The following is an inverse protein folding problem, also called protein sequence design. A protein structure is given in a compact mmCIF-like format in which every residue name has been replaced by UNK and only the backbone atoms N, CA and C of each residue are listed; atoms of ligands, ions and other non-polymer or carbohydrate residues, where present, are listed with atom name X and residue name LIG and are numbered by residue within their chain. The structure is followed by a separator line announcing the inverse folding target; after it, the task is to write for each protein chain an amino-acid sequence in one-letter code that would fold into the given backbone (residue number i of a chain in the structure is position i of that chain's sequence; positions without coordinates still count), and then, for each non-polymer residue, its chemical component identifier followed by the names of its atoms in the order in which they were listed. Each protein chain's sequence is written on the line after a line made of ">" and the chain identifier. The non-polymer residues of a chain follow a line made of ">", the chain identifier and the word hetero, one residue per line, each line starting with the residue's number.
data_IF_208736530238
#
_entry.id   IF_208736530238
#
_cell.length_a   1.000
_cell.length_b   1.000
_cell.length_c   1.000
_cell.angle_alpha   90.00
_cell.angle_beta   90.00
_cell.angle_gamma   90.00
#
_symmetry.space_group_name_H-M   'P 1'
#
loop_
_entity.id
_entity.type
_entity.pdbx_description
1 polymer ?
#
# COMPACT_ATOMS: atom_id res chain seq x y z
N UNK A 1 -12.10 -10.39 24.54
CA UNK A 1 -12.12 -8.69 24.40
C UNK A 1 -11.79 -8.35 22.44
N UNK A 2 -12.46 -6.79 22.51
CA UNK A 2 -12.24 -6.30 21.89
C UNK A 2 -10.72 -6.07 21.28
N UNK A 3 -10.02 -6.49 19.92
CA UNK A 3 -8.85 -6.36 19.84
C UNK A 3 -8.20 -4.82 19.68
N UNK A 4 -7.20 -4.62 20.83
CA UNK A 4 -7.17 -2.99 20.87
C UNK A 4 -6.41 -2.37 19.89
N UNK A 5 -6.96 -1.83 19.04
CA UNK A 5 -6.42 -1.46 18.05
C UNK A 5 -5.23 0.07 18.28
N UNK A 6 -3.93 -0.51 17.23
CA UNK A 6 -2.95 0.53 17.02
C UNK A 6 -3.25 1.89 16.55
N UNK A 7 -3.65 3.21 16.61
CA UNK A 7 -4.32 3.81 15.75
C UNK A 7 -2.97 4.45 14.68
N UNK A 8 -1.81 4.37 15.50
CA UNK A 8 -0.47 4.64 14.46
C UNK A 8 0.00 4.07 13.20
N UNK A 9 -0.78 2.74 13.28
CA UNK A 9 -0.68 2.18 12.02
C UNK A 9 -1.83 2.12 10.89
N UNK A 10 -2.94 3.08 11.14
CA UNK A 10 -3.78 3.69 10.46
C UNK A 10 -3.87 5.03 9.46
N UNK A 11 -2.41 5.80 10.24
CA UNK A 11 -1.82 6.93 9.60
C UNK A 11 -1.31 6.80 8.65
N UNK A 12 -1.44 7.34 7.62
CA UNK A 12 -0.98 7.89 6.48
C UNK A 12 0.84 8.67 6.45
N UNK A 13 2.21 7.88 6.67
CA UNK A 13 2.67 8.53 6.64
C UNK A 13 3.72 9.73 6.01
N UNK A 14 3.76 11.07 6.75
CA UNK A 14 3.56 12.15 6.39
C UNK A 14 5.11 12.27 5.25
N UNK A 15 5.20 12.85 4.48
CA UNK A 15 5.70 13.05 3.53
C UNK A 15 7.01 14.05 3.88
N UNK A 16 8.29 13.26 3.94
CA UNK A 16 9.69 14.24 4.35
C UNK A 16 9.53 14.89 3.66
N UNK A 17 10.10 16.42 4.21
CA UNK A 17 10.81 17.54 3.77
C UNK A 17 12.20 17.05 2.90
N UNK A 18 13.08 16.34 2.28
CA UNK A 18 13.56 15.52 1.64
C UNK A 18 13.26 14.60 0.31
N UNK A 19 11.89 14.94 0.07
CA UNK A 19 11.64 14.19 -0.65
C UNK A 19 11.95 14.54 -2.31
N UNK A 20 12.04 14.05 -2.69
CA UNK A 20 12.39 13.84 -4.52
C UNK A 20 11.12 13.97 -4.96
N UNK A 21 10.23 14.85 -5.87
CA UNK A 21 9.13 14.39 -6.48
C UNK A 21 9.61 12.92 -7.68
N UNK A 22 8.81 11.73 -7.20
CA UNK A 22 8.94 11.32 -8.20
C UNK A 22 7.30 11.26 -9.50
N UNK A 23 7.36 12.27 -10.18
CA UNK A 23 6.25 12.49 -11.17
C UNK A 23 6.34 11.38 -12.06
N UNK A 24 7.02 10.44 -12.44
CA UNK A 24 6.32 9.46 -13.36
C UNK A 24 6.19 8.71 -12.62
N UNK A 25 5.88 8.33 -11.32
CA UNK A 25 5.51 6.97 -10.68
C UNK A 25 4.42 7.12 -9.73
N UNK A 26 4.15 8.80 -9.51
CA UNK A 26 3.05 9.52 -8.85
C UNK A 26 1.98 9.21 -10.00
N UNK A 27 2.71 9.57 -11.30
CA UNK A 27 1.49 9.41 -13.02
C UNK A 27 1.09 8.05 -12.50
N UNK A 28 1.93 6.86 -12.74
CA UNK A 28 1.70 5.35 -13.16
C UNK A 28 0.58 5.33 -11.72
N UNK A 29 0.82 5.56 -10.61
CA UNK A 29 -0.06 4.90 -9.38
C UNK A 29 -1.56 5.82 -9.93
N UNK A 30 -1.45 6.81 -10.27
CA UNK A 30 -2.75 7.34 -10.76
C UNK A 30 -3.53 6.79 -11.80
N UNK A 31 -2.58 6.36 -12.69
CA UNK A 31 -3.34 6.04 -14.03
C UNK A 31 -3.70 4.24 -13.29
N UNK A 32 -3.01 3.62 -12.28
CA UNK A 32 -2.89 2.34 -11.67
C UNK A 32 -4.83 2.41 -10.93
N UNK A 33 -5.29 3.50 -10.55
CA UNK A 33 -6.63 3.42 -9.74
C UNK A 33 -7.46 2.92 -10.63
N UNK A 34 -7.61 2.99 -11.92
CA UNK A 34 -8.58 1.83 -12.61
C UNK A 34 -8.40 0.60 -12.63
N UNK A 35 -7.29 0.27 -12.20
CA UNK A 35 -7.28 -1.34 -11.83
C UNK A 35 -7.59 -2.07 -10.64
N UNK A 36 -7.53 -3.10 -10.38
CA UNK A 36 -7.99 -3.58 -9.23
C UNK A 36 -6.82 -3.49 -8.19
N UNK A 37 -5.82 -3.92 -8.69
CA UNK A 37 -4.63 -3.27 -7.83
C UNK A 37 -3.09 -2.86 -8.31
N UNK A 38 -2.85 -2.07 -7.06
CA UNK A 38 -1.20 -1.81 -7.39
C UNK A 38 -0.43 -2.11 -6.94
N UNK A 39 0.78 -3.29 -6.80
CA UNK A 39 1.49 -3.58 -6.33
C UNK A 39 3.02 -3.01 -6.18
N UNK A 40 3.77 -2.45 -5.19
CA UNK A 40 4.59 -1.71 -5.12
C UNK A 40 5.55 -2.60 -4.36
N UNK A 41 6.32 -3.22 -5.39
CA UNK A 41 7.53 -4.11 -4.63
C UNK A 41 8.72 -3.97 -5.18
N UNK A 42 9.42 -4.11 -3.89
CA UNK A 42 11.27 -3.77 -3.81
C UNK A 42 11.54 -3.70 -2.70
N UNK A 43 13.14 -4.06 -2.59
CA UNK A 43 13.36 -4.30 -1.28
C UNK A 43 13.74 -3.14 -0.21
N UNK A 44 14.06 -3.30 1.27
CA UNK A 44 13.93 -2.27 2.00
C UNK A 44 14.87 -1.27 1.24
N UNK A 45 14.56 -0.16 1.75
CA UNK A 45 15.22 1.68 1.22
C UNK A 45 15.04 1.93 -0.26
N UNK A 46 13.89 1.33 -0.97
CA UNK A 46 14.00 1.63 -2.15
C UNK A 46 12.63 2.88 -2.13
N UNK A 47 11.94 3.27 -0.88
CA UNK A 47 11.53 3.99 -0.71
C UNK A 47 9.61 4.23 -1.24
N UNK A 48 9.68 2.95 -1.01
CA UNK A 48 7.90 2.01 -1.28
C UNK A 48 6.77 3.01 -0.55
N UNK A 49 6.76 3.46 0.93
CA UNK A 49 5.72 3.86 1.34
C UNK A 49 5.99 4.93 1.14
N UNK A 50 7.26 6.11 1.23
CA UNK A 50 7.39 7.30 0.59
C UNK A 50 6.54 7.69 -0.91
N UNK A 51 6.70 6.92 -1.61
CA UNK A 51 6.31 7.36 -3.06
C UNK A 51 4.62 7.00 -2.73
N UNK A 52 4.35 6.11 -1.98
CA UNK A 52 2.60 5.85 -1.80
C UNK A 52 1.99 6.65 -0.80
N UNK A 53 2.78 7.58 0.11
CA UNK A 53 2.52 8.23 1.22
C UNK A 53 2.64 9.91 0.06
N UNK A 54 3.53 9.93 -0.58
CA UNK A 54 3.33 11.28 -1.30
C UNK A 54 2.38 11.72 -2.52
N UNK A 55 1.75 10.09 -2.74
CA UNK A 55 0.80 10.12 -4.38
C UNK A 55 -0.30 10.16 -3.45
N UNK A 56 -0.57 9.78 -1.98
CA UNK A 56 -1.65 9.69 -1.53
C UNK A 56 -1.79 11.22 -1.03
N UNK A 57 -0.71 11.90 -0.79
CA UNK A 57 -0.97 13.53 0.10
C UNK A 57 -1.55 14.16 -1.27
N UNK A 58 -0.67 13.79 -2.32
CA UNK A 58 -1.13 14.65 -3.84
C UNK A 58 -3.01 14.11 -4.04
N UNK A 59 -3.15 13.43 -3.99
CA UNK A 59 -4.72 12.90 -4.15
C UNK A 59 -5.60 13.39 -3.63
N UNK A 60 -5.33 13.71 -2.07
CA UNK A 60 -5.90 14.35 -1.01
C UNK A 60 -5.97 15.91 -1.48
N UNK A 61 -4.70 16.55 -1.40
CA UNK A 61 -4.69 17.89 -1.94
C UNK A 61 -5.68 18.20 -2.94
N UNK A 62 -5.63 17.82 -4.27
CA UNK A 62 -6.81 17.53 -5.47
C UNK A 62 -8.16 17.58 -5.49
N UNK A 63 -8.76 16.88 -3.98
CA UNK A 63 -9.82 16.97 -3.44
C UNK A 63 -10.06 15.18 -3.81
N UNK A 64 -9.18 14.44 -4.30
CA UNK A 64 -9.16 13.40 -4.62
C UNK A 64 -10.21 11.86 -3.98
N UNK A 65 -9.70 10.84 -4.23
CA UNK A 65 -10.64 10.13 -3.85
C UNK A 65 -10.19 9.58 -2.04
N UNK A 66 -11.06 8.72 -1.10
CA UNK A 66 -10.62 8.94 0.10
C UNK A 66 -9.36 7.54 0.47
N UNK A 67 -8.96 7.19 1.39
CA UNK A 67 -7.91 6.44 1.52
C UNK A 67 -7.72 6.17 2.78
N UNK A 68 -7.79 4.56 2.79
CA UNK A 68 -7.76 4.17 4.03
C UNK A 68 -6.76 3.37 4.06
N UNK A 69 -5.91 3.65 5.44
CA UNK A 69 -4.44 3.16 5.46
C UNK A 69 -4.47 2.35 6.18
N UNK A 70 -3.78 1.22 6.30
CA UNK A 70 -3.35 -0.38 7.19
C UNK A 70 -1.45 -0.83 6.99
N UNK A 71 -0.67 -0.17 7.78
CA UNK A 71 0.53 -0.70 8.17
C UNK A 71 0.65 -2.16 9.31
N UNK A 72 0.98 -2.81 8.36
CA UNK A 72 0.91 -4.31 8.45
C UNK A 72 2.50 -4.43 9.25
N UNK A 73 2.26 -5.81 10.72
CA UNK A 73 3.35 -5.77 11.25
C UNK A 73 3.18 -7.48 10.97
N UNK A 74 4.20 -7.86 12.07
CA UNK A 74 4.20 -9.83 12.28
C UNK A 74 3.15 -9.97 12.74
N UNK A 75 2.83 -9.42 13.73
CA UNK A 75 1.44 -9.41 14.93
C UNK A 75 -0.32 -9.88 13.86
N UNK A 76 0.03 -9.12 12.88
CA UNK A 76 -1.38 -9.10 12.06
C UNK A 76 -1.75 -10.49 11.34
N UNK A 77 -0.22 -11.23 11.09
CA UNK A 77 -0.81 -12.89 10.79
C UNK A 77 -1.94 -13.78 11.93
N UNK A 78 -2.26 -13.21 12.87
CA UNK A 78 -3.50 -13.45 13.58
C UNK A 78 -4.95 -12.99 12.34
N UNK A 79 -5.54 -13.94 12.23
CA UNK A 79 -6.67 -13.57 10.64
C UNK A 79 -7.66 -12.50 11.92
N UNK A 80 -8.12 -12.81 12.52
CA UNK A 80 -9.13 -12.03 13.61
C UNK A 80 -8.66 -10.52 13.53
N UNK A 81 -7.32 -10.61 14.09
CA UNK A 81 -6.47 -9.49 14.08
C UNK A 81 -6.37 -8.73 12.77
N UNK A 82 -6.46 -9.43 11.85
CA UNK A 82 -6.22 -8.52 10.46
C UNK A 82 -7.26 -8.07 9.78
N UNK A 83 -8.88 -9.13 9.96
CA UNK A 83 -9.62 -8.57 9.89
C UNK A 83 -10.02 -6.75 10.65
N UNK A 84 -10.01 -7.30 12.02
CA UNK A 84 -10.25 -5.99 12.93
C UNK A 84 -9.52 -5.13 12.73
N UNK A 85 -8.18 -5.09 12.42
CA UNK A 85 -7.35 -3.68 11.25
C UNK A 85 -8.00 -3.61 9.53
N UNK A 86 -7.84 -4.06 9.42
CA UNK A 86 -8.91 -3.48 7.84
C UNK A 86 -10.00 -3.39 8.42
N UNK A 87 -10.96 -3.55 9.35
CA UNK A 87 -12.12 -2.84 9.42
C UNK A 87 -11.99 -1.36 9.90
N UNK A 88 -11.05 -1.32 10.79
CA UNK A 88 -10.65 -0.05 11.47
C UNK A 88 -9.87 1.30 10.70
N UNK A 89 -9.05 0.29 9.52
CA UNK A 89 -8.84 1.50 8.77
C UNK A 89 -9.89 1.66 7.23
N UNK A 90 -10.31 1.22 7.02
CA UNK A 90 -11.69 1.51 6.62
C UNK A 90 -13.04 2.51 7.03
N UNK A 91 -12.93 2.30 8.80
CA UNK A 91 -13.57 3.20 9.13
C UNK A 91 -13.16 4.34 9.03
N UNK A 92 -11.69 4.64 8.82
CA UNK A 92 -11.59 6.46 8.40
C UNK A 92 -12.32 7.25 7.73
N UNK A 93 -12.81 6.36 6.63
CA UNK A 93 -13.40 6.73 5.42
C UNK A 93 -15.06 6.41 5.25
N UNK A 94 -15.34 5.10 6.15
CA UNK A 94 -16.46 5.01 6.25
C UNK A 94 -16.74 4.55 7.43
N UNK A 95 -17.60 5.22 8.16
CA UNK A 95 -17.75 4.68 9.94
C UNK A 95 -18.37 3.49 9.80
N UNK A 96 -19.44 3.20 9.06
CA UNK A 96 -20.45 2.17 9.37
C UNK A 96 -19.62 0.61 9.00
N UNK A 97 -18.43 0.47 8.09
CA UNK A 97 -18.02 -0.53 7.88
C UNK A 97 -17.59 -1.49 8.82
N UNK A 98 -17.87 -2.55 9.04
CA UNK A 98 -17.29 -4.06 9.58
C UNK A 98 -18.59 -4.23 10.61
N UNK A 99 -19.66 -3.04 10.96
CA UNK A 99 -20.48 -3.26 12.44
C UNK A 99 -20.59 -4.88 12.75
N UNK A 100 -21.17 -5.73 11.51
CA UNK A 100 -21.45 -7.29 11.20
C UNK A 100 -20.34 -8.19 11.70
N UNK A 101 -19.32 -7.32 11.05
CA UNK A 101 -18.05 -7.91 11.05
C UNK A 101 -17.39 -8.52 12.12
N UNK A 102 -17.53 -7.13 12.96
CA UNK A 102 -16.95 -7.35 14.53
C UNK A 102 -18.21 -7.79 15.62
N UNK A 103 -19.13 -7.56 15.58
CA UNK A 103 -19.86 -8.90 16.18
C UNK A 103 -19.78 -10.96 15.62
N UNK A 104 -19.00 -11.05 14.22
CA UNK A 104 -19.46 -12.32 13.76
C UNK A 104 -18.07 -12.52 14.82
N UNK A 105 -16.56 -11.49 14.56
CA UNK A 105 -15.37 -11.70 15.00
C UNK A 105 -15.45 -12.13 16.87
N UNK A 106 -16.86 -11.66 17.62
CA UNK A 106 -16.68 -11.50 18.67
C UNK A 106 -17.30 -12.79 19.07
N UNK A 107 -18.12 -13.26 17.95
CA UNK A 107 -19.36 -14.75 18.34
C UNK A 107 -18.21 -15.67 18.15
N UNK A 108 -16.87 -15.89 18.30
CA UNK A 108 -15.91 -16.29 17.54
C UNK A 108 -15.70 -17.53 17.75
N UNK A 109 -16.86 -18.80 18.09
CA UNK A 109 -16.80 -20.15 17.84
C UNK A 109 -17.74 -20.50 16.93
N UNK A 110 -18.10 -20.00 15.89
CA UNK A 110 -19.46 -20.36 14.83
C UNK A 110 -18.99 -20.05 13.33
N UNK A 111 -18.77 -18.95 13.52
CA UNK A 111 -19.11 -18.02 12.04
C UNK A 111 -17.69 -18.64 10.82
N UNK A 112 -18.05 -19.29 9.92
CA UNK A 112 -16.83 -19.55 9.09
C UNK A 112 -15.89 -18.47 8.02
N UNK A 113 -15.05 -18.32 8.26
CA UNK A 113 -14.19 -17.60 7.59
C UNK A 113 -14.51 -16.71 6.75
N UNK A 114 -15.09 -17.38 4.94
CA UNK A 114 -15.82 -17.15 3.93
C UNK A 114 -16.81 -16.43 4.59
N UNK A 115 -17.71 -16.13 5.54
CA UNK A 115 -18.67 -15.37 5.90
C UNK A 115 -18.33 -13.87 6.36
N UNK A 116 -17.50 -14.26 7.25
CA UNK A 116 -16.83 -12.93 7.40
C UNK A 116 -16.82 -12.54 5.84
N UNK A 117 -15.58 -12.95 5.13
CA UNK A 117 -15.04 -11.96 4.26
C UNK A 117 -15.93 -11.37 3.27
N UNK A 118 -17.27 -12.44 2.77
CA UNK A 118 -18.64 -11.65 2.61
C UNK A 118 -18.78 -10.51 2.82
N UNK A 119 -19.32 -10.66 3.82
CA UNK A 119 -19.87 -9.39 4.96
C UNK A 119 -19.01 -7.93 4.68
N UNK A 120 -17.81 -8.49 5.04
CA UNK A 120 -16.60 -7.44 4.84
C UNK A 120 -16.74 -6.60 3.05
N UNK A 121 -16.98 -7.84 2.16
CA UNK A 121 -17.17 -7.51 0.78
C UNK A 121 -18.53 -6.69 0.34
N UNK A 122 -19.46 -7.11 1.02
CA UNK A 122 -21.08 -6.27 1.14
C UNK A 122 -20.78 -4.65 1.75
N UNK A 123 -20.18 -4.56 2.60
CA UNK A 123 -19.57 -3.34 3.36
C UNK A 123 -18.77 -2.43 2.46
N UNK A 124 -17.51 -3.17 1.72
CA UNK A 124 -17.11 -2.53 0.61
C UNK A 124 -17.91 -2.10 -0.78
N UNK A 125 -18.89 -2.86 -0.62
CA UNK A 125 -19.81 -2.34 -2.23
C UNK A 125 -20.51 -1.52 -1.70
N UNK A 126 -21.22 -1.61 -0.32
CA UNK A 126 -21.84 -0.34 -0.15
C UNK A 126 -21.25 1.12 0.42
N UNK A 127 -20.33 1.33 -0.02
CA UNK A 127 -19.28 2.84 -0.07
C UNK A 127 -19.88 3.04 -1.50
N UNK A 128 -20.20 4.52 -1.39
CA UNK A 128 -20.77 5.03 -2.74
C UNK A 128 -19.71 5.72 -3.40
N UNK A 129 -18.37 6.39 -2.63
CA UNK A 129 -17.45 6.69 -3.55
C UNK A 129 -16.03 5.97 -3.73
N UNK A 130 -15.58 6.17 -4.73
CA UNK A 130 -14.24 5.73 -5.32
C UNK A 130 -13.56 6.48 -4.11
N UNK A 131 -12.78 4.73 -3.68
CA UNK A 131 -12.06 4.79 -2.52
C UNK A 131 -10.30 3.87 -2.79
N UNK A 132 -9.27 3.78 -1.91
CA UNK A 132 -8.15 3.44 -2.23
C UNK A 132 -7.91 2.88 -0.81
N UNK A 133 -7.96 1.77 -0.41
CA UNK A 133 -7.26 0.90 0.21
C UNK A 133 -5.67 0.83 0.17
N UNK A 134 -4.80 1.58 0.78
CA UNK A 134 -3.42 0.86 1.17
C UNK A 134 -2.66 -0.31 2.19
N UNK A 135 -2.87 -1.35 1.81
CA UNK A 135 -1.61 -2.24 3.00
C UNK A 135 -0.20 -1.91 2.00
N UNK A 136 0.19 -1.52 3.66
CA UNK A 136 1.55 -0.70 4.17
C UNK A 136 2.51 -2.22 3.98
N UNK A 137 3.86 -2.44 4.34
CA UNK A 137 4.50 -3.59 4.55
C UNK A 137 4.15 -5.24 4.35
N UNK A 138 3.19 -5.42 3.05
CA UNK A 138 2.39 -7.05 2.88
C UNK A 138 3.67 -8.06 3.59
N UNK A 139 4.49 -8.54 2.89
CA UNK A 139 5.57 -8.86 3.09
C UNK A 139 5.82 -9.11 5.06
N UNK A 140 5.05 -8.31 5.97
CA UNK A 140 5.30 -8.88 7.21
C UNK A 140 4.27 -10.43 7.69
N UNK A 141 3.63 -10.18 6.53
CA UNK A 141 2.39 -11.44 6.71
C UNK A 141 2.93 -12.59 6.11
N UNK A 142 3.25 -13.77 6.79
CA UNK A 142 3.50 -15.25 6.27
C UNK A 142 2.41 -16.25 6.78
N UNK A 143 1.40 -16.06 7.48
CA UNK A 143 0.22 -16.85 7.50
C UNK A 143 -0.75 -17.20 6.37
N UNK A 144 -1.18 -18.42 5.65
CA UNK A 144 -1.91 -18.99 4.92
C UNK A 144 -3.20 -18.21 4.88
N UNK A 145 -4.00 -18.27 6.26
CA UNK A 145 -4.88 -18.19 6.45
C UNK A 145 -5.38 -16.55 6.10
N UNK A 146 -4.62 -15.65 6.26
CA UNK A 146 -4.78 -14.19 5.61
C UNK A 146 -4.10 -13.81 4.05
N UNK A 147 -3.41 -14.55 3.69
CA UNK A 147 -2.93 -14.52 2.47
C UNK A 147 -3.71 -15.54 1.59
N UNK A 148 -4.75 -16.29 2.01
CA UNK A 148 -6.34 -16.66 1.36
C UNK A 148 -7.35 -15.58 1.53
N UNK A 149 -7.24 -15.17 2.73
CA UNK A 149 -8.28 -13.90 2.87
C UNK A 149 -8.22 -12.72 1.95
N UNK A 150 -6.55 -12.10 1.23
CA UNK A 150 -6.74 -11.32 0.68
C UNK A 150 -7.02 -11.84 -0.67
N UNK A 151 -6.43 -13.19 -0.97
CA UNK A 151 -6.90 -13.88 -2.57
C UNK A 151 -8.57 -13.81 -2.71
N UNK A 152 -9.11 -14.25 -1.64
CA UNK A 152 -10.67 -14.02 -1.67
C UNK A 152 -10.93 -12.47 -2.14
N UNK A 153 -10.26 -11.83 -0.93
CA UNK A 153 -10.96 -10.18 -1.49
C UNK A 153 -10.79 -9.97 -2.63
N UNK A 154 -9.50 -10.09 -3.26
CA UNK A 154 -8.92 -9.20 -4.46
C UNK A 154 -9.73 -10.31 -5.60
N UNK A 155 -10.19 -11.56 -5.52
CA UNK A 155 -11.13 -11.82 -6.86
C UNK A 155 -12.61 -11.01 -6.56
N UNK A 156 -13.31 -10.56 -5.39
CA UNK A 156 -14.78 -10.21 -5.68
C UNK A 156 -14.52 -8.78 -5.45
N UNK A 157 -13.53 -8.06 -5.48
CA UNK A 157 -12.99 -6.66 -5.03
C UNK A 157 -13.95 -5.83 -5.96
N UNK A 158 -14.62 -4.94 -5.18
CA UNK A 158 -15.50 -4.04 -5.99
C UNK A 158 -14.97 -2.98 -6.57
N UNK A 159 -15.86 -2.30 -7.78
CA UNK A 159 -15.25 -1.20 -9.09
C UNK A 159 -14.95 -0.45 -8.56
N UNK A 160 -15.63 0.49 -7.18
CA UNK A 160 -14.91 1.51 -6.71
C UNK A 160 -13.81 1.56 -6.10
N UNK A 161 -13.56 0.35 -5.39
CA UNK A 161 -12.40 0.11 -4.21
C UNK A 161 -10.96 -0.32 -5.30
N UNK A 162 -10.02 0.29 -5.28
CA UNK A 162 -8.68 0.77 -5.90
C UNK A 162 -8.00 -0.19 -4.68
N UNK A 163 -7.07 -1.16 -4.84
CA UNK A 163 -6.29 -1.64 -3.53
C UNK A 163 -4.77 -1.11 -4.16
N UNK A 164 -3.72 -0.95 -2.94
CA UNK A 164 -2.48 -0.83 -2.96
C UNK A 164 -1.84 -1.76 -1.88
N UNK A 165 -0.54 -2.61 -2.64
CA UNK A 165 0.33 -3.19 -1.93
C UNK A 165 1.22 -2.92 -1.92
N UNK A 166 1.89 -2.68 -0.79
CA UNK A 166 3.23 -1.97 -0.70
C UNK A 166 4.49 -3.79 -0.14
N UNK A 167 5.38 -4.36 -0.52
CA UNK A 167 6.06 -5.69 -0.27
C UNK A 167 7.96 -5.58 -0.78
N UNK A 168 8.21 -5.95 0.03
CA UNK A 168 9.28 -6.59 -0.20
C UNK A 168 10.42 -7.34 -1.39
N UNK A 169 8.82 -8.53 -1.39
CA UNK A 169 9.00 -9.51 -2.51
C UNK A 169 7.31 -9.28 -2.98
N UNK A 170 7.23 -10.28 -3.81
CA UNK A 170 5.98 -10.61 -4.75
C UNK A 170 5.41 -11.44 -3.54
N UNK A 171 4.11 -11.13 -3.27
CA UNK A 171 3.22 -11.80 -2.33
C UNK A 171 2.49 -13.21 -2.94
N UNK A 172 1.63 -14.14 -2.10
CA UNK A 172 1.38 -15.08 -2.95
C UNK A 172 -0.10 -14.93 -3.28
N UNK A 173 -0.06 -14.35 -3.99
CA UNK A 173 -1.21 -13.26 -4.87
C UNK A 173 -1.18 -14.04 -6.03
N UNK A 174 -2.34 -14.02 -6.76
CA UNK A 174 -2.86 -14.34 -7.99
C UNK A 174 -2.53 -12.99 -9.11
N UNK A 175 -0.93 -12.73 -8.92
CA UNK A 175 -0.38 -11.66 -9.42
C UNK A 175 -0.59 -11.74 -11.27
N UNK A 176 -0.17 -13.25 -11.40
CA UNK A 176 -0.06 -14.13 -12.89
C UNK A 176 -1.72 -13.84 -13.74
N UNK A 177 -2.62 -14.10 -12.87
CA UNK A 177 -4.11 -13.91 -13.86
C UNK A 177 -4.45 -12.53 -13.70
N UNK A 178 -3.98 -11.60 -12.87
CA UNK A 178 -4.24 -9.95 -12.67
C UNK A 178 -3.76 -9.33 -13.56
N UNK A 179 -2.03 -9.61 -13.83
CA UNK A 179 -1.86 -9.11 -15.07
C UNK A 179 -1.96 -9.37 -16.60
N UNK A 180 -2.97 -11.21 -16.96
CA UNK A 180 -3.20 -11.23 -18.00
C UNK A 180 -4.77 -10.61 -18.07
N UNK A 181 -5.27 -10.05 -16.99
CA UNK A 181 -6.53 -9.47 -17.23
C UNK A 181 -6.71 -7.95 -17.19
N UNK A 182 -5.07 -7.46 -17.33
CA UNK A 182 -5.37 -5.84 -17.13
C UNK A 182 -5.02 -5.25 -15.87
N UNK A 183 -5.49 -5.85 -14.50
CA UNK A 183 -6.23 -5.45 -13.29
C UNK A 183 -4.64 -5.11 -12.59
N UNK A 184 -3.52 -5.39 -13.00
CA UNK A 184 -2.81 -4.76 -12.41
C UNK A 184 -1.86 -3.84 -12.95
N UNK A 185 -1.20 -3.04 -11.94
CA UNK A 185 -0.03 -2.42 -12.05
C UNK A 185 1.02 -2.81 -11.17
N UNK A 186 2.25 -3.11 -11.63
CA UNK A 186 3.43 -2.90 -11.26
C UNK A 186 4.28 -2.04 -10.93
N UNK A 187 4.91 -1.22 -9.98
CA UNK A 187 6.80 -0.67 -9.67
C UNK A 187 6.88 -1.23 -9.45
N UNK A 188 8.54 -1.93 -9.69
CA UNK A 188 9.04 -2.53 -9.48
C UNK A 188 10.38 -2.03 -8.94
N UNK A 189 11.93 -2.97 -8.16
CA UNK A 189 12.73 -1.97 -7.40
C UNK A 189 13.61 -1.15 -9.11
N UNK A 190 13.59 -1.70 -10.19
CA UNK A 190 14.35 -1.24 -11.30
C UNK A 190 13.40 0.18 -11.85
N UNK A 191 11.89 0.57 -11.33
CA UNK A 191 11.49 1.55 -11.27
C UNK A 191 11.60 2.94 -10.32
N UNK A 192 11.55 2.11 -9.09
CA UNK A 192 11.89 3.01 -8.03
C UNK A 192 13.33 3.28 -7.80
N UNK A 193 14.21 2.88 -8.59
CA UNK A 193 15.64 3.54 -8.95
C UNK A 193 15.78 5.20 -9.18
N UNK A 194 16.58 5.93 -8.30
CA UNK A 194 16.22 7.15 -8.97
C UNK A 194 17.22 7.31 -10.63
N UNK A 195 16.16 7.86 -11.26
CA UNK A 195 17.06 8.49 -12.56
C UNK A 195 18.57 9.26 -12.39
N UNK A 196 18.94 9.59 -13.17
CA UNK A 196 20.04 10.98 -13.22
C UNK A 196 19.55 11.94 -11.97
N UNK A 197 18.37 12.64 -12.80
CA UNK A 197 18.26 13.67 -12.42
C UNK A 197 17.49 13.74 -11.57
N UNK A 198 16.57 12.49 -10.48
CA UNK A 198 16.60 12.23 -9.23
C UNK A 198 17.11 12.08 -8.59
N UNK A 199 18.16 11.34 -8.75
CA UNK A 199 19.57 11.48 -7.62
C UNK A 199 20.11 12.79 -8.06
N UNK A 200 20.37 13.54 -8.30
CA UNK A 200 20.84 14.92 -8.94
C UNK A 200 20.05 15.93 -7.69
N UNK A 201 19.10 15.69 -7.90
CA UNK A 201 17.85 16.78 -7.29
C UNK A 201 17.95 16.26 -5.48
N UNK A 202 17.81 14.55 -5.36
CA UNK A 202 18.46 14.30 -3.94
C UNK A 202 19.64 14.65 -3.32
N UNK A 203 20.93 14.35 -4.21
CA UNK A 203 22.19 14.85 -3.58
C UNK A 203 21.89 16.40 -2.97
N UNK A 204 21.97 17.35 -4.18
CA UNK A 204 22.17 18.71 -4.32
C UNK A 204 21.11 19.86 -3.37
N UNK A 205 20.06 19.04 -3.42
CA UNK A 205 18.45 19.78 -3.17
C UNK A 205 18.20 19.20 -1.66
N UNK A 206 18.18 18.25 -1.52
CA UNK A 206 17.99 17.45 -0.36
C UNK A 206 19.01 17.20 0.83
N UNK A 207 20.09 17.17 0.54
CA UNK A 207 21.20 17.19 0.95
C UNK A 207 21.69 17.81 1.24
N UNK A 208 21.98 18.68 0.91
CA UNK A 208 22.69 20.28 0.09
C UNK A 208 24.13 19.89 -0.27
N UNK A 209 24.84 18.75 -1.04
CA UNK A 209 26.23 18.31 -0.86
C UNK A 209 27.01 19.10 -1.98
N UNK A 210 26.21 19.93 -3.25
CA UNK A 210 27.00 20.60 -3.82
C UNK A 210 27.38 20.03 -5.03
N UNK A 211 27.23 18.48 -5.37
CA UNK A 211 28.14 17.80 -5.90
C UNK A 211 27.99 18.39 -7.75
N UNK A 212 29.02 17.55 -8.26
CA UNK A 212 29.68 18.17 -9.64
C UNK A 212 28.21 16.99 -10.34
N UNK A 213 27.91 17.07 -11.76
CA UNK A 213 27.04 16.47 -12.79
C UNK A 213 28.03 14.46 -12.58
N UNK A 214 29.29 14.78 -12.82
CA UNK A 214 30.16 13.59 -12.83
C UNK A 214 30.31 12.88 -11.12
N UNK A 215 30.63 13.64 -10.15
CA UNK A 215 30.55 13.49 -9.00
C UNK A 215 29.24 12.46 -8.54
N UNK A 216 27.79 13.03 -8.91
CA UNK A 216 26.67 12.37 -9.09
C UNK A 216 26.53 11.01 -9.84
N UNK A 217 27.13 11.13 -10.95
CA UNK A 217 26.85 10.07 -11.93
C UNK A 217 27.82 8.79 -11.55
N UNK A 218 29.32 9.26 -11.16
CA UNK A 218 30.08 7.89 -10.15
C UNK A 218 29.45 7.79 -8.99
N UNK A 219 28.60 8.18 -8.12
CA UNK A 219 27.81 7.78 -6.72
C UNK A 219 26.21 6.51 -7.44
N UNK A 220 26.01 7.39 -8.27
CA UNK A 220 24.61 7.03 -9.08
C UNK A 220 24.78 5.38 -9.76
N UNK A 221 26.40 5.37 -10.46
CA UNK A 221 27.08 4.06 -10.97
C UNK A 221 27.38 2.94 -9.78
N UNK A 222 27.83 3.65 -8.77
CA UNK A 222 28.08 2.22 -7.27
C UNK A 222 26.66 2.27 -6.89
N UNK A 223 25.55 2.86 -6.37
CA UNK A 223 25.17 2.87 -5.92
C UNK A 223 23.49 1.98 -7.24
N UNK A 224 23.60 2.16 -7.88
CA UNK A 224 22.57 1.46 -9.38
C UNK A 224 21.35 2.51 -8.83
N UNK A 225 21.19 3.67 -8.40
CA UNK A 225 20.07 4.21 -7.94
C UNK A 225 19.34 3.70 -6.93
N UNK A 226 20.20 3.35 -5.91
CA UNK A 226 19.31 2.83 -4.72
C UNK A 226 18.98 3.83 -3.63
N UNK A 227 18.40 4.16 -3.52
CA UNK A 227 18.24 5.45 -2.47
C UNK A 227 18.86 5.80 -1.32
N UNK A 228 18.37 4.49 -0.79
CA UNK A 228 19.33 4.52 1.03
C UNK A 228 20.72 4.35 0.32
N UNK A 229 21.21 3.74 -0.38
CA UNK A 229 22.64 3.79 -0.46
C UNK A 229 23.56 5.15 -0.84
N UNK A 230 22.45 6.44 -1.56
CA UNK A 230 22.96 7.55 -1.48
C UNK A 230 22.88 8.51 -0.39
N UNK A 231 22.64 7.91 0.86
CA UNK A 231 22.10 8.17 2.09
C UNK A 231 23.41 8.29 3.05
#
# INVERSE_FOLDING_TARGET
>A
MPATILATKLYIPPPTPTLVPRTRLVKRLEAGTRRKLTLVSAPAGFGKTTLVSSWVAETQAGGGRRVAWLALDAGDNDPARFIAYLVAALRTIAPEVGGDVLALLQAAQQAAPQAILAALLNDFAAIPDDFVLVLDDLHAIDAEPVEQALAFLLEYLPPQMHLVITSREDPSLPLARLRASGNLTEIRATDLRFTDDEAAAFLNTAMGLALTADDVAALDARTEGWIAGLQ
#
